data_IF_564911100538
#
_entry.id   IF_564911100538
#
_cell.length_a   1.000
_cell.length_b   1.000
_cell.length_c   1.000
_cell.angle_alpha   90.00
_cell.angle_beta   90.00
_cell.angle_gamma   90.00
#
_symmetry.space_group_name_H-M   'P 1'
#
loop_
_entity.id
_entity.type
_entity.pdbx_description
1 polymer ?
#
# COMPACT_ATOMS: atom_id res chain seq x y z
N UNK A 1 1.53 -9.02 -12.09
CA UNK A 1 0.99 -9.02 -10.88
C UNK A 1 0.87 -10.78 -10.35
N UNK A 2 1.90 -11.90 -10.95
CA UNK A 2 1.57 -13.46 -10.72
C UNK A 2 2.56 -13.74 -10.09
N UNK A 3 3.78 -12.66 -9.35
CA UNK A 3 4.14 -13.09 -8.42
C UNK A 3 4.10 -13.05 -7.25
N UNK A 4 2.39 -12.33 -6.06
CA UNK A 4 2.10 -12.44 -5.85
C UNK A 4 1.76 -13.90 -5.05
N UNK A 5 2.08 -14.04 -3.87
CA UNK A 5 1.83 -15.76 -3.31
C UNK A 5 0.81 -15.90 -2.57
N UNK A 6 0.62 -14.79 -1.96
CA UNK A 6 -0.91 -14.94 -1.08
C UNK A 6 -1.41 -13.57 -1.05
N UNK A 7 -2.24 -13.54 -0.61
CA UNK A 7 -3.21 -12.11 -0.73
C UNK A 7 -2.80 -10.83 0.59
N UNK A 8 -1.69 -11.38 1.16
CA UNK A 8 -1.88 -10.64 2.32
C UNK A 8 -0.19 -9.73 2.63
N UNK A 9 -0.27 -8.66 3.00
CA UNK A 9 0.80 -8.16 2.57
C UNK A 9 1.53 -7.31 4.23
N UNK A 10 2.72 -7.19 4.04
CA UNK A 10 3.47 -6.78 5.45
C UNK A 10 3.69 -5.28 5.10
N UNK A 11 2.75 -4.42 5.80
CA UNK A 11 2.64 -2.75 5.86
C UNK A 11 3.71 -2.16 6.89
N UNK A 12 4.66 -1.52 6.06
CA UNK A 12 5.75 -1.00 6.73
C UNK A 12 5.40 0.43 7.71
N UNK A 13 4.43 0.74 7.90
CA UNK A 13 4.06 2.57 8.15
C UNK A 13 4.00 2.40 9.78
N UNK A 14 4.16 0.86 10.05
CA UNK A 14 4.42 1.15 12.01
C UNK A 14 5.22 -0.47 12.26
N UNK A 15 5.88 -0.23 11.62
CA UNK A 15 7.14 -1.19 12.30
C UNK A 15 7.49 -0.94 13.79
N UNK A 16 7.77 -2.16 14.69
CA UNK A 16 8.32 -1.69 16.25
C UNK A 16 9.61 -0.93 15.94
N UNK A 17 9.46 -0.43 17.47
CA UNK A 17 9.95 1.04 17.74
C UNK A 17 10.99 0.54 18.88
N UNK A 18 11.88 1.51 19.26
CA UNK A 18 12.81 1.24 20.64
C UNK A 18 12.70 2.79 20.38
N UNK A 19 12.37 3.50 21.40
CA UNK A 19 12.01 4.69 21.20
C UNK A 19 11.69 5.73 20.27
N UNK A 20 13.01 6.06 19.44
CA UNK A 20 12.60 6.79 18.14
C UNK A 20 13.01 5.87 17.17
N UNK A 21 13.72 5.35 17.22
CA UNK A 21 14.14 4.19 16.64
C UNK A 21 13.43 2.92 16.08
N UNK A 22 13.60 2.36 14.42
CA UNK A 22 13.12 1.07 14.42
C UNK A 22 14.07 0.08 15.25
N UNK A 23 13.05 -0.92 15.82
CA UNK A 23 13.92 -2.29 16.30
C UNK A 23 14.16 -3.12 15.18
N UNK A 24 14.98 -2.78 14.64
CA UNK A 24 15.69 -3.96 13.62
C UNK A 24 16.06 -5.42 13.60
N UNK A 25 15.86 -5.83 15.24
CA UNK A 25 15.96 -7.04 15.05
C UNK A 25 14.18 -8.10 15.59
N UNK A 26 13.81 -6.97 15.86
CA UNK A 26 12.41 -7.59 16.20
C UNK A 26 11.31 -7.25 14.41
N UNK A 27 11.97 -6.69 13.79
CA UNK A 27 11.68 -6.13 12.35
C UNK A 27 12.40 -7.72 11.43
N UNK A 28 13.54 -7.63 11.49
CA UNK A 28 14.33 -8.98 10.84
C UNK A 28 13.35 -10.13 11.55
N UNK A 29 13.04 -10.57 12.85
CA UNK A 29 11.95 -11.57 13.43
C UNK A 29 11.08 -11.47 12.16
N UNK A 30 9.89 -10.83 12.05
CA UNK A 30 8.90 -10.54 11.51
C UNK A 30 8.86 -10.59 10.01
N UNK A 31 9.44 -10.17 9.14
CA UNK A 31 10.29 -10.32 8.13
C UNK A 31 10.58 -11.71 7.62
N UNK A 32 11.62 -12.62 8.58
CA UNK A 32 11.61 -14.01 8.38
C UNK A 32 10.00 -14.38 8.53
N UNK A 33 9.89 -14.59 9.70
CA UNK A 33 8.48 -15.50 9.92
C UNK A 33 8.02 -14.71 8.70
N UNK A 34 7.21 -13.91 8.39
CA UNK A 34 6.42 -13.73 7.31
C UNK A 34 7.02 -14.01 5.75
N UNK A 35 8.05 -14.45 5.32
CA UNK A 35 8.77 -14.71 4.49
C UNK A 35 8.54 -16.61 4.42
N UNK A 36 8.99 -17.00 6.04
CA UNK A 36 8.56 -18.32 5.94
C UNK A 36 7.07 -19.06 6.07
N UNK A 37 6.52 -17.77 6.34
CA UNK A 37 4.95 -18.64 6.33
C UNK A 37 4.33 -18.40 4.70
N UNK A 38 5.44 -17.65 3.79
CA UNK A 38 5.00 -18.34 2.08
C UNK A 38 4.76 -16.91 1.88
N UNK A 39 4.32 -15.66 2.29
CA UNK A 39 3.85 -14.18 2.17
C UNK A 39 5.53 -13.77 1.44
N UNK A 40 4.92 -12.76 1.13
CA UNK A 40 6.10 -11.97 -0.06
C UNK A 40 6.17 -10.45 -0.79
N UNK A 41 4.94 -9.99 0.04
CA UNK A 41 4.58 -8.11 -0.19
C UNK A 41 4.63 -7.42 0.77
N UNK A 42 5.52 -6.92 0.74
CA UNK A 42 5.89 -5.17 1.13
C UNK A 42 5.48 -3.96 1.29
N UNK A 43 4.98 -3.18 1.51
CA UNK A 43 4.50 -2.25 1.51
C UNK A 43 5.11 -0.80 2.47
N UNK A 44 5.81 -0.24 1.36
CA UNK A 44 6.65 0.87 2.28
C UNK A 44 6.20 2.59 1.55
N UNK A 45 6.32 3.57 2.14
CA UNK A 45 6.91 5.03 1.56
C UNK A 45 8.21 5.49 2.31
N UNK A 46 8.47 6.82 1.19
CA UNK A 46 9.41 7.69 1.87
C UNK A 46 9.23 8.64 3.30
N UNK A 47 7.79 8.66 3.42
CA UNK A 47 7.43 9.57 4.48
C UNK A 47 7.28 8.32 5.71
N UNK A 48 7.16 7.30 5.64
CA UNK A 48 7.00 6.58 6.71
C UNK A 48 8.03 6.45 7.43
N UNK A 49 7.11 6.54 9.33
CA UNK A 49 8.45 6.64 10.23
C UNK A 49 9.64 7.92 9.76
N UNK A 50 8.90 8.86 9.55
CA UNK A 50 10.03 9.49 8.91
C UNK A 50 11.70 9.63 8.37
N UNK A 51 10.97 8.70 7.65
CA UNK A 51 12.40 8.40 6.48
C UNK A 51 12.77 6.78 6.92
N UNK A 52 12.38 5.80 8.34
CA UNK A 52 13.38 5.30 8.62
C UNK A 52 12.63 3.75 8.13
N UNK A 53 11.37 4.16 7.33
CA UNK A 53 10.95 2.54 6.71
C UNK A 53 11.46 2.12 5.68
N UNK A 54 12.11 3.13 4.63
CA UNK A 54 13.26 2.61 3.89
C UNK A 54 14.57 1.73 4.20
N UNK A 55 15.41 2.93 5.01
CA UNK A 55 16.34 1.92 5.44
C UNK A 55 15.98 0.67 6.44
N UNK A 56 15.09 0.46 7.12
CA UNK A 56 14.92 -0.42 8.34
C UNK A 56 14.55 -1.59 6.85
N UNK A 57 13.63 -1.65 5.61
CA UNK A 57 13.70 -2.58 4.46
C UNK A 57 14.75 -2.92 3.98
N UNK A 58 15.84 -1.84 3.67
CA UNK A 58 17.22 -2.30 3.41
C UNK A 58 17.53 -3.45 4.60
N UNK A 59 18.04 -2.77 5.71
CA UNK A 59 18.36 -3.82 6.42
C UNK A 59 17.91 -5.16 6.66
N UNK A 60 17.09 -5.08 6.77
CA UNK A 60 15.59 -6.31 7.36
C UNK A 60 15.41 -7.13 6.42
N UNK A 61 15.24 -6.94 5.06
CA UNK A 61 14.44 -7.68 3.49
C UNK A 61 15.41 -7.55 2.97
N UNK A 62 15.85 -6.60 1.93
CA UNK A 62 16.55 -6.19 0.58
C UNK A 62 18.15 -6.81 0.31
N UNK A 63 18.59 -6.45 2.10
CA UNK A 63 19.93 -6.88 1.77
C UNK A 63 20.52 -8.79 2.23
N UNK A 64 19.15 -9.33 2.62
CA UNK A 64 19.34 -10.34 3.06
C UNK A 64 18.95 -11.76 2.69
N UNK A 65 17.82 -10.86 1.54
CA UNK A 65 16.99 -12.23 0.83
C UNK A 65 17.39 -12.10 -0.50
N UNK A 66 17.22 -12.59 -1.71
CA UNK A 66 17.26 -12.45 -3.22
C UNK A 66 16.32 -11.33 -3.32
N UNK A 67 16.44 -11.02 -4.34
CA UNK A 67 15.39 -10.11 -5.14
C UNK A 67 13.87 -10.37 -4.91
N UNK A 68 14.22 -11.82 -6.13
CA UNK A 68 12.77 -12.94 -6.43
C UNK A 68 11.94 -13.83 -5.70
N UNK A 69 12.76 -13.06 -4.21
CA UNK A 69 11.84 -13.67 -2.48
C UNK A 69 10.39 -12.43 -1.88
N UNK A 70 11.15 -11.49 -2.84
CA UNK A 70 9.97 -10.43 -2.08
C UNK A 70 9.42 -9.95 -3.62
N UNK A 71 7.94 -9.30 -2.97
CA UNK A 71 8.03 -7.65 -3.77
C UNK A 71 7.81 -6.87 -2.96
N UNK A 72 8.51 -5.59 -3.86
CA UNK A 72 8.63 -4.20 -2.78
C UNK A 72 7.61 -2.92 -3.46
N UNK A 73 6.47 -2.24 -2.97
CA UNK A 73 5.88 -1.23 -3.06
C UNK A 73 6.59 -0.07 -2.74
N UNK A 74 6.91 0.80 -3.30
CA UNK A 74 7.33 2.32 -2.88
C UNK A 74 6.71 3.14 -3.52
N UNK A 75 6.16 4.73 -2.90
CA UNK A 75 5.54 5.60 -3.28
C UNK A 75 5.78 7.30 -4.12
N UNK A 76 5.43 7.51 -4.63
CA UNK A 76 5.83 9.14 -4.89
C UNK A 76 5.02 9.80 -4.55
N UNK A 77 5.56 10.58 -3.00
CA UNK A 77 4.73 11.54 -2.09
C UNK A 77 5.03 12.67 -2.61
N UNK A 78 4.16 13.77 -2.61
CA UNK A 78 3.92 15.32 -3.16
C UNK A 78 4.69 16.19 -2.83
N UNK A 79 5.11 16.07 -1.25
CA UNK A 79 6.02 16.91 -0.52
C UNK A 79 7.86 16.89 -0.62
N UNK A 80 7.56 15.50 -2.12
CA UNK A 80 9.28 15.63 -2.09
C UNK A 80 9.28 15.80 -3.36
N UNK A 81 8.85 16.57 -4.29
CA UNK A 81 9.05 16.99 -5.55
C UNK A 81 7.95 18.72 -5.97
N UNK A 82 8.33 19.28 -6.43
CA UNK A 82 7.90 20.45 -6.89
C UNK A 82 7.82 20.46 -8.61
N UNK A 83 8.57 19.91 -9.14
CA UNK A 83 8.56 20.05 -10.80
C UNK A 83 8.63 18.71 -11.34
N UNK A 84 8.52 18.26 -12.55
CA UNK A 84 8.89 16.77 -13.09
C UNK A 84 10.53 16.68 -13.02
N UNK A 85 11.24 17.72 -12.90
CA UNK A 85 12.76 17.59 -12.88
C UNK A 85 13.39 16.74 -11.70
N UNK A 86 12.80 17.06 -10.49
CA UNK A 86 12.59 16.15 -9.35
C UNK A 86 12.31 15.39 -9.02
N UNK A 87 11.52 14.66 -9.97
CA UNK A 87 10.84 13.05 -9.74
C UNK A 87 11.79 12.20 -10.16
N UNK A 88 12.23 12.06 -10.93
CA UNK A 88 13.55 11.26 -11.18
C UNK A 88 14.32 10.82 -10.23
N UNK A 89 15.18 12.32 -9.72
CA UNK A 89 16.08 11.93 -8.59
C UNK A 89 15.88 11.90 -7.63
N UNK A 90 14.99 11.63 -7.42
CA UNK A 90 14.06 11.37 -6.29
C UNK A 90 13.93 9.88 -6.08
N UNK A 91 13.23 9.86 -7.08
CA UNK A 91 13.02 8.32 -7.67
C UNK A 91 14.08 6.85 -7.13
N UNK A 92 15.22 7.51 -8.09
CA UNK A 92 16.44 7.22 -7.66
C UNK A 92 17.04 7.14 -6.41
N UNK A 93 17.09 7.71 -5.42
CA UNK A 93 17.35 8.20 -4.14
C UNK A 93 16.40 6.86 -3.04
N UNK A 94 15.45 6.73 -3.62
CA UNK A 94 14.19 5.86 -3.00
C UNK A 94 15.06 4.12 -3.37
N UNK A 95 15.57 3.76 -4.25
CA UNK A 95 15.98 2.82 -5.13
C UNK A 95 17.39 2.92 -4.44
N UNK A 96 18.18 3.41 -4.04
CA UNK A 96 19.45 3.65 -3.49
C UNK A 96 18.81 3.15 -1.69
N UNK A 97 18.03 3.51 -1.54
CA UNK A 97 17.67 3.88 0.09
C UNK A 97 17.47 2.65 0.56
N UNK A 98 16.74 1.59 -0.48
CA UNK A 98 15.69 0.29 -0.38
C UNK A 98 17.18 -0.52 -0.81
N UNK A 99 18.04 -0.13 -1.36
CA UNK A 99 19.06 -1.12 -1.72
C UNK A 99 18.32 -1.98 -3.10
N UNK A 100 17.39 -1.38 -3.72
CA UNK A 100 17.26 -2.13 -4.76
C UNK A 100 17.22 -1.73 -6.41
N UNK A 101 17.44 -2.28 -7.44
CA UNK A 101 17.20 -2.20 -9.03
C UNK A 101 16.10 -1.88 -9.33
N UNK A 102 14.99 -2.25 -8.88
CA UNK A 102 13.90 -1.48 -9.42
C UNK A 102 12.62 -1.91 -8.67
N UNK A 103 11.32 -1.29 -8.11
CA UNK A 103 9.94 -1.59 -7.52
C UNK A 103 9.04 -2.44 -8.12
N UNK A 104 8.61 -3.21 -7.80
CA UNK A 104 7.45 -4.09 -8.43
C UNK A 104 6.40 -3.32 -8.37
N UNK A 105 5.95 -2.44 -7.45
CA UNK A 105 4.46 -1.34 -7.88
C UNK A 105 5.31 -0.12 -7.00
N UNK A 106 4.97 0.85 -7.70
CA UNK A 106 4.98 2.71 -7.58
C UNK A 106 3.81 2.95 -7.51
N UNK A 107 3.31 3.95 -6.65
CA UNK A 107 2.24 4.35 -6.40
C UNK A 107 2.30 5.98 -6.30
N UNK A 108 1.05 6.56 -6.93
CA UNK A 108 1.29 8.21 -6.54
C UNK A 108 0.79 8.25 -5.11
N UNK A 109 1.44 8.66 -4.24
CA UNK A 109 0.49 8.61 -3.09
C UNK A 109 -0.18 9.57 -2.54
N UNK A 110 -1.19 9.08 -2.12
CA UNK A 110 -2.08 9.84 -1.73
C UNK A 110 -3.04 10.72 -2.40
N UNK A 111 -3.33 9.94 -3.21
CA UNK A 111 -4.21 10.48 -4.26
C UNK A 111 -5.91 11.21 -3.86
N UNK A 112 -6.15 12.21 -4.46
CA UNK A 112 -7.48 12.74 -4.10
C UNK A 112 -7.36 14.51 -4.89
N UNK A 113 -8.76 15.16 -4.43
CA UNK A 113 -8.50 16.32 -4.74
C UNK A 113 -7.27 17.59 -4.43
N UNK A 114 -6.85 17.27 -3.54
CA UNK A 114 -5.56 17.89 -2.90
C UNK A 114 -4.77 18.08 -3.30
N UNK A 115 -3.57 16.84 -4.03
CA UNK A 115 -3.03 16.73 -4.56
C UNK A 115 -2.97 16.34 -6.32
N UNK A 116 -4.46 15.37 -6.69
CA UNK A 116 -3.84 15.29 -8.05
C UNK A 116 -3.61 16.13 -9.10
N UNK A 117 -4.19 17.88 -9.15
CA UNK A 117 -3.45 18.53 -9.89
C UNK A 117 -2.00 18.69 -9.52
N UNK A 118 -1.43 18.75 -8.61
CA UNK A 118 0.09 18.99 -8.62
C UNK A 118 0.66 17.61 -9.30
N UNK A 119 -0.25 16.51 -9.24
CA UNK A 119 0.95 15.29 -10.02
C UNK A 119 0.53 15.28 -11.10
N UNK A 120 -0.28 15.96 -11.85
CA UNK A 120 -0.28 16.19 -12.93
C UNK A 120 0.59 17.44 -13.54
N UNK A 121 0.39 18.51 -13.29
CA UNK A 121 0.99 19.74 -13.68
C UNK A 121 2.58 19.27 -13.36
N UNK A 122 3.33 18.56 -12.37
CA UNK A 122 4.87 17.52 -12.19
C UNK A 122 4.53 16.49 -13.56
N UNK A 123 3.99 16.34 -14.22
CA UNK A 123 3.99 15.32 -14.94
C UNK A 123 4.24 13.92 -14.28
N UNK A 124 3.80 13.78 -13.06
CA UNK A 124 4.40 12.58 -12.24
C UNK A 124 3.88 11.43 -13.00
N UNK A 125 2.50 10.52 -13.62
CA UNK A 125 2.00 9.87 -14.04
C UNK A 125 3.00 9.42 -15.34
N UNK A 126 3.22 10.48 -16.46
CA UNK A 126 4.28 10.21 -17.55
C UNK A 126 5.52 9.49 -17.21
N UNK A 127 6.08 10.82 -16.18
CA UNK A 127 7.51 10.09 -15.65
C UNK A 127 7.23 8.57 -14.70
N UNK A 128 6.61 8.35 -14.20
CA UNK A 128 6.07 6.71 -13.63
C UNK A 128 5.99 5.99 -15.13
N UNK A 129 5.08 6.16 -15.67
CA UNK A 129 4.82 5.16 -17.02
C UNK A 129 6.23 5.36 -17.78
N UNK A 130 7.51 6.09 -18.03
CA UNK A 130 8.75 6.53 -18.60
C UNK A 130 9.36 5.30 -17.82
N UNK A 131 9.73 5.36 -16.62
CA UNK A 131 10.50 4.33 -15.69
C UNK A 131 10.03 3.50 -15.19
N UNK A 132 8.88 2.95 -15.69
CA UNK A 132 8.32 0.99 -16.43
C UNK A 132 8.67 0.92 -17.28
N UNK A 133 8.72 1.55 -18.72
CA UNK A 133 9.31 1.49 -19.73
C UNK A 133 10.60 0.82 -19.97
N UNK A 134 11.82 1.77 -18.82
CA UNK A 134 12.59 1.45 -18.27
C UNK A 134 13.37 0.20 -17.32
N UNK A 135 12.04 -0.19 -17.55
CA UNK A 135 12.18 -1.49 -16.46
C UNK A 135 11.97 -0.99 -14.53
N UNK A 136 12.44 0.03 -14.89
CA UNK A 136 12.66 0.43 -13.03
C UNK A 136 11.43 0.37 -12.40
N UNK A 137 10.16 0.51 -12.65
CA UNK A 137 9.06 -0.04 -12.15
C UNK A 137 7.95 -1.14 -13.01
N UNK A 138 8.00 -2.23 -12.46
CA UNK A 138 6.79 -3.14 -12.90
C UNK A 138 5.86 -2.95 -12.86
N UNK A 139 5.04 -2.12 -12.11
CA UNK A 139 3.78 -1.55 -12.15
C UNK A 139 3.57 -0.24 -11.62
N UNK A 140 2.63 0.17 -12.50
CA UNK A 140 2.30 2.01 -11.93
C UNK A 140 0.65 1.85 -11.29
N UNK A 141 0.44 2.67 -9.75
CA UNK A 141 -0.67 2.47 -9.46
C UNK A 141 -0.79 3.52 -8.42
N UNK A 142 -1.78 3.87 -7.84
CA UNK A 142 -2.02 5.02 -6.89
C UNK A 142 -2.42 4.17 -5.68
N UNK A 143 -2.07 5.04 -4.23
CA UNK A 143 -2.93 5.05 -3.17
C UNK A 143 -3.81 6.29 -3.15
N UNK A 144 -5.52 5.76 -2.62
CA UNK A 144 -5.92 6.76 -2.78
C UNK A 144 -6.89 6.82 -1.57
N UNK A 145 -7.39 8.18 -1.22
CA UNK A 145 -8.08 8.85 0.09
C UNK A 145 -9.18 10.04 -0.74
N UNK A 146 -9.59 9.72 -1.25
CA UNK A 146 -11.10 10.35 -1.89
C UNK A 146 -12.33 10.17 -1.81
N UNK A 147 -13.23 10.57 -2.72
CA UNK A 147 -14.76 9.90 -3.18
C UNK A 147 -14.66 9.51 -4.30
N UNK A 148 -15.50 8.22 -4.44
CA UNK A 148 -15.47 7.61 -5.72
C UNK A 148 -15.38 8.09 -6.75
N UNK A 149 -16.40 9.40 -7.30
CA UNK A 149 -15.97 10.44 -8.19
C UNK A 149 -14.66 10.85 -8.49
N UNK A 150 -14.04 11.12 -7.39
CA UNK A 150 -12.35 11.77 -7.95
C UNK A 150 -11.59 10.51 -8.40
N UNK A 151 -11.87 9.39 -7.99
CA UNK A 151 -11.25 8.23 -8.66
C UNK A 151 -11.46 7.27 -9.72
N UNK A 152 -12.85 8.05 -9.91
CA UNK A 152 -13.38 7.39 -11.59
C UNK A 152 -12.83 8.61 -12.72
N UNK A 153 -12.61 9.57 -12.30
CA UNK A 153 -11.99 10.81 -12.83
C UNK A 153 -10.10 10.60 -13.30
N UNK A 154 -9.89 10.06 -12.17
CA UNK A 154 -8.10 9.97 -12.12
C UNK A 154 -8.00 8.43 -12.80
N UNK A 155 -8.62 7.26 -13.20
CA UNK A 155 -8.83 6.31 -14.19
C UNK A 155 -8.88 6.34 -15.48
N UNK A 156 -9.99 7.20 -15.31
CA UNK A 156 -10.81 7.99 -16.60
C UNK A 156 -9.46 8.58 -17.51
N UNK A 157 -8.71 9.88 -16.82
CA UNK A 157 -7.57 10.35 -17.46
C UNK A 157 -6.34 9.46 -17.34
N UNK A 158 -6.35 8.14 -16.93
CA UNK A 158 -5.22 7.91 -16.65
C UNK A 158 -5.37 6.11 -16.83
N UNK A 159 -5.88 5.44 -17.92
CA UNK A 159 -6.42 4.56 -17.99
C UNK A 159 -5.20 2.99 -17.85
N UNK A 160 -3.61 4.07 -18.13
CA UNK A 160 -2.39 3.25 -18.10
C UNK A 160 -2.42 2.80 -16.45
N UNK A 161 -2.72 3.35 -15.07
CA UNK A 161 -2.68 2.76 -13.79
C UNK A 161 -3.21 1.31 -13.71
N UNK A 162 -2.61 0.81 -12.87
CA UNK A 162 -2.67 -0.79 -13.16
C UNK A 162 -3.26 -1.20 -11.90
N UNK A 163 -2.99 -0.49 -10.90
CA UNK A 163 -3.77 -1.27 -9.29
C UNK A 163 -4.16 0.29 -8.81
N UNK A 164 -4.86 -0.27 -7.49
CA UNK A 164 -5.14 1.09 -6.82
C UNK A 164 -5.59 0.35 -5.39
N UNK A 165 -4.82 1.14 -4.78
CA UNK A 165 -4.59 1.04 -2.93
C UNK A 165 -5.79 2.21 -2.35
N UNK A 166 -6.72 1.66 -1.84
CA UNK A 166 -7.80 1.75 -1.06
C UNK A 166 -7.77 2.02 0.35
N UNK A 167 -8.00 2.39 1.11
CA UNK A 167 -9.07 2.18 2.76
C UNK A 167 -10.26 1.12 2.28
N UNK A 168 -10.13 0.15 3.20
CA UNK A 168 -11.47 -1.26 2.69
C UNK A 168 -11.50 -1.66 4.04
N UNK A 169 -12.41 -1.30 4.76
CA UNK A 169 -12.98 -2.30 6.34
C UNK A 169 -14.38 -2.28 5.99
N UNK A 170 -14.78 -3.08 7.09
CA UNK A 170 -16.53 -3.23 7.21
C UNK A 170 -17.04 -2.12 8.33
N UNK A 171 -16.27 -1.31 8.55
CA UNK A 171 -16.65 0.35 9.22
C UNK A 171 -16.81 1.52 8.18
N UNK A 172 -15.82 1.65 7.44
CA UNK A 172 -16.08 2.32 6.47
C UNK A 172 -16.42 2.06 4.81
N UNK A 173 -17.15 0.60 4.85
CA UNK A 173 -18.05 0.66 4.11
C UNK A 173 -19.12 1.01 3.14
N UNK A 174 -20.16 1.71 3.75
CA UNK A 174 -20.63 2.23 3.21
C UNK A 174 -20.71 4.41 4.00
N UNK A 175 -19.70 4.09 4.66
CA UNK A 175 -19.40 5.72 5.66
C UNK A 175 -18.88 6.89 4.34
N UNK A 176 -20.21 7.96 4.28
CA UNK A 176 -19.99 8.56 3.73
C UNK A 176 -18.78 9.34 3.23
N UNK A 177 -17.69 9.28 3.88
CA UNK A 177 -16.66 10.57 4.30
C UNK A 177 -15.34 9.56 2.99
N UNK A 178 -15.10 7.98 3.07
CA UNK A 178 -14.60 7.45 3.15
C UNK A 178 -14.65 6.66 1.32
N UNK A 179 -16.00 6.30 1.52
CA UNK A 179 -16.74 5.43 0.54
C UNK A 179 -16.40 4.48 0.12
N UNK A 180 -15.53 3.57 0.80
CA UNK A 180 -14.83 2.41 0.56
C UNK A 180 -15.18 1.34 -0.29
N UNK A 181 -16.60 1.38 -0.30
CA UNK A 181 -18.19 0.24 -1.18
C UNK A 181 -17.78 0.93 -2.44
N UNK A 182 -17.65 2.01 -2.92
CA UNK A 182 -17.75 2.98 -3.75
C UNK A 182 -16.79 3.39 -4.39
N UNK A 183 -15.60 3.43 -3.93
CA UNK A 183 -14.16 3.43 -4.51
C UNK A 183 -13.72 1.68 -5.35
N UNK A 184 -14.17 0.72 -4.46
CA UNK A 184 -14.27 -0.82 -4.75
C UNK A 184 -14.93 -0.96 -5.95
N UNK A 185 -16.16 -0.54 -6.34
CA UNK A 185 -17.18 -0.39 -7.44
C UNK A 185 -16.43 -0.11 -8.63
N UNK A 186 -15.88 1.54 -8.63
CA UNK A 186 -15.05 1.86 -9.60
C UNK A 186 -13.98 0.92 -9.77
N UNK A 187 -13.09 0.70 -8.99
CA UNK A 187 -11.61 -0.19 -9.20
C UNK A 187 -12.40 -1.22 -10.14
N UNK A 188 -13.45 -2.09 -10.00
CA UNK A 188 -14.12 -3.49 -10.44
C UNK A 188 -14.34 -3.14 -11.91
N UNK A 189 -15.40 -1.95 -11.97
CA UNK A 189 -15.45 -0.75 -13.48
C UNK A 189 -14.62 -0.83 -14.58
N UNK A 190 -13.64 -0.22 -13.71
CA UNK A 190 -12.01 -0.05 -14.64
C UNK A 190 -11.34 -1.67 -14.62
N UNK A 191 -11.55 -2.46 -14.11
CA UNK A 191 -10.96 -3.54 -14.10
C UNK A 191 -9.26 -3.84 -13.01
N UNK A 192 -9.29 -2.62 -12.23
CA UNK A 192 -8.15 -2.75 -11.79
C UNK A 192 -8.33 -3.65 -10.04
N UNK A 193 -7.29 -4.42 -9.99
CA UNK A 193 -6.82 -4.81 -8.81
C UNK A 193 -6.84 -3.88 -7.51
N UNK A 194 -7.06 -4.16 -6.41
CA UNK A 194 -7.23 -3.30 -5.21
C UNK A 194 -6.12 -4.05 -4.24
N UNK A 195 -5.54 -3.01 -3.61
CA UNK A 195 -4.44 -3.31 -2.64
C UNK A 195 -5.56 -2.53 -1.42
N UNK A 196 -5.71 -3.44 -0.36
CA UNK A 196 -6.36 -2.94 0.99
C UNK A 196 -5.36 -2.18 2.03
N UNK A 197 -5.65 -0.83 1.71
CA UNK A 197 -4.96 -0.13 3.35
C UNK A 197 -6.15 -0.17 4.50
N UNK A 198 -5.63 -0.25 5.70
CA UNK A 198 -6.68 0.09 6.80
C UNK A 198 -7.56 -1.11 6.96
N UNK A 199 -6.80 -2.32 6.73
CA UNK A 199 -8.10 -3.51 6.76
C UNK A 199 -8.76 -3.67 8.19
N UNK A 200 -7.50 -3.45 9.21
CA UNK A 200 -8.70 -2.99 11.09
C UNK A 200 -8.46 -1.52 11.06
N UNK A 201 -8.61 -0.31 10.38
CA UNK A 201 -8.56 0.39 10.41
C UNK A 201 -7.34 1.13 11.41
N UNK A 202 -6.34 1.18 11.59
CA UNK A 202 -5.48 1.65 12.44
C UNK A 202 -5.13 0.97 13.86
N UNK A 203 -5.99 -0.63 14.23
CA UNK A 203 -5.94 -1.08 14.96
C UNK A 203 -7.24 -1.08 15.87
N UNK A 204 -8.27 0.24 15.46
CA UNK A 204 -9.40 0.51 16.00
C UNK A 204 -10.15 -1.08 15.73
N UNK A 205 -10.78 -1.56 14.83
CA UNK A 205 -11.01 -2.99 14.83
C UNK A 205 -10.54 -4.23 15.45
N UNK A 206 -9.28 -4.21 16.33
CA UNK A 206 -8.99 -5.32 17.19
C UNK A 206 -9.57 -5.23 18.32
N UNK A 207 -9.57 -3.62 19.00
CA UNK A 207 -10.08 -3.12 20.19
C UNK A 207 -11.58 -2.55 20.36
N UNK A 208 -12.54 -3.78 20.27
CA UNK A 208 -13.90 -3.16 19.98
C UNK A 208 -14.94 -2.91 21.48
N UNK A 209 -15.30 -2.09 21.25
CA UNK A 209 -16.67 -1.94 23.03
C UNK A 209 -17.35 -3.51 22.59
N UNK A 210 -17.80 -3.60 24.11
CA UNK A 210 -17.68 -5.04 24.86
C UNK A 210 -19.27 -5.31 23.69
N UNK A 211 -20.10 -4.51 23.32
CA UNK A 211 -21.76 -5.15 22.72
C UNK A 211 -21.07 -5.48 21.37
N UNK A 212 -20.05 -4.74 20.72
CA UNK A 212 -19.99 -4.99 19.49
C UNK A 212 -18.59 -6.30 19.36
N UNK A 213 -18.37 -6.83 20.24
CA UNK A 213 -17.01 -7.56 20.81
C UNK A 213 -17.89 -9.17 20.78
N UNK A 214 -19.43 -8.66 21.35
CA UNK A 214 -20.00 -10.19 21.94
C UNK A 214 -20.80 -10.40 20.41
N UNK A 215 -21.25 -9.42 19.21
CA UNK A 215 -21.65 -10.08 18.24
C UNK A 215 -20.96 -10.61 17.10
N UNK A 216 -19.11 -10.40 17.33
CA UNK A 216 -17.95 -11.48 16.62
C UNK A 216 -18.10 -12.69 17.68
N UNK A 217 -18.16 -12.66 18.89
CA UNK A 217 -18.15 -13.63 19.63
C UNK A 217 -18.76 -14.79 19.36
N UNK A 218 -20.23 -14.63 19.00
CA UNK A 218 -21.23 -15.55 18.97
C UNK A 218 -21.10 -16.12 17.26
N UNK A 219 -19.90 -15.42 16.69
CA UNK A 219 -19.96 -16.24 15.43
C UNK A 219 -18.71 -17.26 15.79
N UNK A 220 -18.43 -17.51 16.67
CA UNK A 220 -17.77 -18.47 16.95
C UNK A 220 -15.89 -19.08 15.47
N UNK A 221 -15.37 -17.64 14.95
CA UNK A 221 -14.50 -17.92 13.92
C UNK A 221 -13.73 -17.04 14.27
N UNK A 222 -12.96 -16.83 15.47
CA UNK A 222 -11.99 -15.85 15.75
C UNK A 222 -11.77 -14.73 15.95
N UNK A 223 -10.63 -14.02 16.34
CA UNK A 223 -10.24 -12.78 17.00
C UNK A 223 -11.11 -11.59 16.33
N UNK A 224 -11.28 -10.44 16.38
CA UNK A 224 -11.70 -9.33 15.86
C UNK A 224 -10.95 -8.71 15.25
N UNK A 225 -9.48 -8.68 15.10
CA UNK A 225 -8.43 -8.45 13.57
C UNK A 225 -8.84 -10.06 12.63
N UNK A 226 -9.61 -11.07 12.89
CA UNK A 226 -9.63 -11.78 12.29
C UNK A 226 -10.47 -11.99 11.11
N UNK A 227 -11.62 -11.49 11.70
CA UNK A 227 -12.96 -11.21 11.35
C UNK A 227 -12.87 -9.94 10.18
N UNK A 228 -12.30 -8.66 10.45
CA UNK A 228 -12.04 -7.45 9.65
C UNK A 228 -11.09 -7.86 8.68
N UNK A 229 -9.81 -8.68 8.70
CA UNK A 229 -8.93 -8.97 7.52
C UNK A 229 -10.17 -9.81 6.45
N UNK A 230 -10.86 -10.91 7.03
CA UNK A 230 -11.74 -11.89 5.80
C UNK A 230 -12.49 -11.11 5.25
N UNK A 231 -13.07 -10.31 5.69
CA UNK A 231 -14.00 -9.21 5.47
C UNK A 231 -13.39 -9.04 4.16
N UNK A 232 -12.57 -8.25 4.44
CA UNK A 232 -11.96 -7.44 2.89
C UNK A 232 -11.21 -9.09 2.22
N UNK A 233 -10.36 -9.95 2.67
CA UNK A 233 -10.19 -10.46 1.60
C UNK A 233 -11.01 -11.53 0.97
N UNK A 234 -12.08 -11.29 1.50
CA UNK A 234 -13.30 -12.24 0.88
C UNK A 234 -13.80 -11.36 -0.61
N UNK A 235 -13.68 -9.98 -0.70
CA UNK A 235 -14.11 -9.52 -2.06
C UNK A 235 -13.24 -10.10 -3.14
N UNK A 236 -13.96 -10.47 -4.63
CA UNK A 236 -13.33 -9.95 -5.69
C UNK A 236 -12.49 -9.04 -5.71
N UNK A 237 -11.09 -9.55 -6.60
CA UNK A 237 -10.01 -8.66 -7.47
C UNK A 237 -9.25 -7.64 -6.19
N UNK A 238 -9.82 -8.41 -4.76
CA UNK A 238 -8.74 -8.12 -3.95
C UNK A 238 -7.24 -8.36 -3.66
N UNK A 239 -6.18 -7.39 -4.38
CA UNK A 239 -4.97 -8.32 -4.88
C UNK A 239 -4.13 -8.66 -3.41
N UNK A 240 -4.13 -8.14 -2.31
CA UNK A 240 -3.51 -7.64 -1.13
C UNK A 240 -4.22 -7.23 -0.29
N UNK A 241 -4.14 -7.66 1.31
CA UNK A 241 -4.35 -7.23 2.56
C UNK A 241 -2.99 -6.59 3.39
N UNK A 242 -2.98 -5.40 3.32
CA UNK A 242 -2.09 -5.15 4.32
C UNK A 242 -2.04 -4.85 5.71
#
# INVERSE_FOLDING_TARGET
MDRIKKNFGFGCMRLPMIGEEVDIEQTKQMVDAFLDAGFNYFDTAHGYIQGKSEKALKTCLTSRYPREKYILTDKLTANYFKTEADIRPFFESQLEICGVEYFDFYLMHSQGLVNYDHFKECRAYETAFELKKEGKIRHVGISFHDRAEVLERILTEYPEIEVVQIQFNYVDYDDPAVQSRKCYEVCRKFNKPVIVMEPVKGGNLVNLPENAKAVLEDLHGGSPASYAIRFVAGFPGMMTVL
#
